data_IF_173189040394
#
_entry.id   IF_173189040394
#
_cell.length_a   1.000
_cell.length_b   1.000
_cell.length_c   1.000
_cell.angle_alpha   90.00
_cell.angle_beta   90.00
_cell.angle_gamma   90.00
#
_symmetry.space_group_name_H-M   'P 1'
#
loop_
_entity.id
_entity.type
_entity.pdbx_description
1 polymer ?
#
# COMPACT_ATOMS: atom_id res chain seq x y z
N UNK A 1 -8.59 -13.07 35.78
CA UNK A 1 -9.84 -12.33 35.25
C UNK A 1 -8.45 -12.13 33.64
N UNK A 2 -8.56 -12.54 32.45
CA UNK A 2 -7.71 -12.87 31.15
C UNK A 2 -8.94 -11.48 30.29
N UNK A 3 -8.27 -10.35 30.31
CA UNK A 3 -8.72 -9.62 29.31
C UNK A 3 -8.11 -9.67 27.79
N UNK A 4 -8.78 -10.85 27.15
CA UNK A 4 -8.37 -11.23 25.56
C UNK A 4 -8.67 -9.72 25.11
N UNK A 5 -7.34 -8.82 24.71
CA UNK A 5 -7.73 -7.75 23.60
C UNK A 5 -8.15 -8.70 22.70
N UNK A 6 -9.46 -8.56 21.84
CA UNK A 6 -9.58 -8.62 20.48
C UNK A 6 -9.34 -7.81 19.88
N UNK A 7 -8.28 -7.34 19.48
CA UNK A 7 -7.90 -6.38 18.57
C UNK A 7 -8.71 -6.59 17.32
N UNK A 8 -10.09 -5.96 17.09
CA UNK A 8 -10.79 -5.83 16.15
C UNK A 8 -9.62 -5.24 14.62
N UNK A 9 -10.08 -5.85 14.17
CA UNK A 9 -9.05 -5.91 12.46
C UNK A 9 -9.86 -4.70 11.62
N UNK A 10 -9.36 -3.45 12.00
CA UNK A 10 -9.77 -2.33 11.22
C UNK A 10 -9.33 -2.25 9.76
N UNK A 11 -9.84 -3.09 9.28
CA UNK A 11 -9.94 -3.07 8.03
C UNK A 11 -10.51 -3.96 6.86
N UNK A 12 -10.85 -3.24 5.34
CA UNK A 12 -11.70 -3.67 4.47
C UNK A 12 -11.00 -4.61 3.41
N UNK A 13 -11.40 -5.42 3.33
CA UNK A 13 -10.78 -6.67 2.12
C UNK A 13 -11.32 -5.58 0.76
N UNK A 14 -10.62 -5.69 -0.25
CA UNK A 14 -10.83 -5.10 -1.45
C UNK A 14 -10.51 -6.21 -2.30
N UNK A 15 -10.98 -5.46 -3.43
CA UNK A 15 -10.69 -6.69 -5.12
C UNK A 15 -10.35 -5.46 -5.57
N UNK A 16 -9.31 -4.51 -5.10
CA UNK A 16 -8.32 -3.77 -5.45
C UNK A 16 -7.71 -4.21 -6.14
N UNK A 17 -6.59 -3.61 -7.43
CA UNK A 17 -5.31 -4.25 -8.30
C UNK A 17 -4.32 -3.59 -7.76
N UNK A 18 -2.69 -3.80 -8.64
CA UNK A 18 -1.86 -3.00 -7.98
C UNK A 18 -1.57 -1.90 -8.11
N UNK A 19 -2.19 -1.69 -9.69
CA UNK A 19 -1.95 -0.63 -10.30
C UNK A 19 -3.11 0.47 -9.87
N UNK A 20 -4.25 0.14 -9.27
CA UNK A 20 -5.00 1.14 -8.65
C UNK A 20 -4.54 1.59 -7.33
N UNK A 21 -4.15 0.79 -6.19
CA UNK A 21 -3.06 1.38 -5.49
C UNK A 21 -1.79 2.63 -5.89
N UNK A 22 -1.49 2.41 -6.75
CA UNK A 22 -0.22 3.25 -7.49
C UNK A 22 -1.00 4.43 -7.94
N UNK A 23 -1.96 4.24 -8.50
CA UNK A 23 -2.75 5.77 -8.79
C UNK A 23 -2.90 6.61 -7.59
N UNK A 24 -3.82 5.84 -6.69
CA UNK A 24 -4.90 6.36 -5.10
C UNK A 24 -2.88 7.03 -4.28
N UNK A 25 -2.06 6.12 -4.49
CA UNK A 25 -1.17 6.69 -3.34
C UNK A 25 -0.61 8.15 -4.00
N UNK A 26 -0.31 8.14 -5.83
CA UNK A 26 0.20 9.36 -6.39
C UNK A 26 -0.83 10.45 -5.94
N UNK A 27 -2.01 9.91 -6.21
CA UNK A 27 -3.03 10.54 -5.96
C UNK A 27 -3.42 12.11 -4.65
N UNK A 28 -2.26 11.49 -3.75
CA UNK A 28 -1.90 12.05 -2.05
C UNK A 28 -2.77 11.13 -0.79
N UNK A 29 -4.09 10.52 -1.25
CA UNK A 29 -4.30 9.38 -0.16
C UNK A 29 -3.75 8.81 0.65
N UNK A 30 -3.89 9.21 2.04
CA UNK A 30 -3.76 8.77 3.35
C UNK A 30 -4.21 8.10 3.73
N UNK A 31 -4.62 6.78 2.98
CA UNK A 31 -5.09 5.45 3.18
C UNK A 31 -3.67 4.40 3.28
N UNK A 32 -3.66 3.60 4.54
CA UNK A 32 -2.60 2.40 4.54
C UNK A 32 -3.39 1.09 3.78
N UNK A 33 -2.70 0.70 3.10
CA UNK A 33 -3.14 -0.46 2.42
C UNK A 33 -1.91 -1.68 3.04
N UNK A 34 -2.70 -2.76 3.29
CA UNK A 34 -2.22 -3.94 3.10
C UNK A 34 -2.28 -4.91 2.16
N UNK A 35 -1.06 -5.47 1.83
CA UNK A 35 -0.48 -6.05 0.82
C UNK A 35 0.48 -7.37 1.57
N UNK A 36 0.34 -8.20 0.24
CA UNK A 36 1.44 -9.40 0.52
C UNK A 36 2.69 -9.09 0.41
N UNK A 37 3.93 -10.22 0.42
CA UNK A 37 5.23 -10.28 0.27
C UNK A 37 5.20 -9.78 -1.32
N UNK A 38 4.76 -10.42 -2.09
CA UNK A 38 4.75 -11.05 -3.36
C UNK A 38 4.14 -9.75 -4.48
N UNK A 39 2.75 -8.90 -4.33
CA UNK A 39 2.10 -7.81 -4.22
C UNK A 39 3.57 -6.41 -4.39
N UNK A 40 4.08 -6.46 -2.79
CA UNK A 40 4.98 -5.55 -2.37
C UNK A 40 5.82 -5.51 -3.41
N UNK A 41 6.83 -6.96 -3.68
CA UNK A 41 8.08 -6.99 -4.94
C UNK A 41 7.54 -6.61 -5.88
N UNK A 42 6.21 -6.27 -6.52
CA UNK A 42 5.50 -5.87 -7.85
C UNK A 42 5.65 -4.52 -7.62
N UNK A 43 5.24 -3.83 -6.61
CA UNK A 43 5.00 -2.21 -6.14
C UNK A 43 6.27 -2.14 -6.35
N UNK A 44 7.35 -2.56 -5.97
CA UNK A 44 8.56 -2.09 -6.16
C UNK A 44 9.58 -1.81 -7.20
N UNK A 45 8.83 -2.56 -8.26
CA UNK A 45 9.07 -2.32 -9.67
C UNK A 45 8.75 -1.41 -10.20
N UNK A 46 7.63 -1.49 -9.94
CA UNK A 46 6.76 -0.32 -10.63
C UNK A 46 6.85 1.29 -10.16
N UNK A 47 7.51 0.88 -8.61
CA UNK A 47 8.29 2.07 -8.14
C UNK A 47 9.18 2.94 -8.92
N UNK A 48 10.35 1.47 -9.37
CA UNK A 48 11.39 1.90 -10.55
C UNK A 48 11.03 2.34 -11.23
N UNK A 49 9.70 2.36 -12.23
CA UNK A 49 9.96 3.00 -13.39
C UNK A 49 9.53 4.35 -12.86
N UNK A 50 10.60 5.96 -13.67
CA UNK A 50 10.35 6.75 -13.60
C UNK A 50 9.45 7.55 -14.11
N UNK A 51 8.52 8.05 -12.94
CA UNK A 51 7.62 8.88 -13.86
C UNK A 51 8.07 10.62 -13.48
N UNK A 52 8.94 10.89 -14.33
CA UNK A 52 9.63 11.88 -14.56
C UNK A 52 8.73 13.42 -14.57
N UNK A 53 8.60 14.23 -13.34
CA UNK A 53 7.64 15.16 -13.22
C UNK A 53 8.22 16.40 -14.08
N UNK A 54 7.21 16.86 -15.05
CA UNK A 54 7.56 17.94 -15.96
C UNK A 54 8.62 18.98 -15.31
N UNK A 55 9.31 18.98 -14.37
CA UNK A 55 10.35 19.28 -13.54
C UNK A 55 11.66 19.06 -13.29
N UNK A 56 11.31 17.95 -13.77
CA UNK A 56 13.03 16.91 -14.42
C UNK A 56 12.92 15.85 -12.55
N UNK A 57 12.21 16.34 -11.98
CA UNK A 57 11.86 15.40 -10.61
C UNK A 57 11.90 14.44 -10.47
N UNK A 58 12.49 13.74 -10.32
CA UNK A 58 12.49 11.81 -9.83
C UNK A 58 11.80 11.60 -8.79
N UNK A 59 10.31 11.88 -8.41
CA UNK A 59 9.45 11.55 -7.14
C UNK A 59 9.73 10.09 -7.54
N UNK A 60 10.42 9.36 -6.88
CA UNK A 60 10.19 8.44 -5.56
C UNK A 60 9.36 8.70 -4.08
N UNK A 61 8.02 8.49 -4.62
CA UNK A 61 6.89 9.23 -3.62
C UNK A 61 7.49 8.67 -2.30
N UNK A 62 8.53 9.45 -1.55
CA UNK A 62 9.15 9.55 -0.24
C UNK A 62 7.68 8.78 0.65
N UNK A 63 7.08 9.33 1.06
CA UNK A 63 5.63 8.81 1.84
C UNK A 63 5.01 7.65 1.21
N UNK A 64 5.70 6.71 -0.26
CA UNK A 64 4.74 4.81 -0.53
C UNK A 64 5.03 3.97 1.25
N UNK A 65 5.90 4.16 1.21
CA UNK A 65 6.28 2.73 2.23
C UNK A 65 5.90 3.05 3.22
N UNK A 66 5.67 4.41 3.99
CA UNK A 66 4.67 4.74 5.42
C UNK A 66 3.02 4.86 5.11
N UNK A 67 2.39 4.25 3.46
CA UNK A 67 1.46 4.26 3.31
C UNK A 67 1.25 2.61 3.04
N UNK A 68 2.19 1.98 3.20
CA UNK A 68 2.25 0.47 3.01
C UNK A 68 2.48 -0.38 4.02
N UNK A 69 1.61 -1.68 4.02
CA UNK A 69 1.66 -2.41 5.30
C UNK A 69 2.30 -4.14 4.40
N UNK A 70 3.46 -4.48 4.89
CA UNK A 70 3.54 -5.83 4.21
C UNK A 70 3.06 -6.64 5.50
N UNK A 71 1.84 -7.91 4.55
CA UNK A 71 1.95 -8.93 5.73
C UNK A 71 1.56 -10.28 5.58
N UNK A 72 2.52 -10.90 5.94
CA UNK A 72 2.36 -11.88 4.69
C UNK A 72 1.20 -12.74 4.30
N UNK A 73 1.13 -13.83 3.06
CA UNK A 73 -0.15 -14.46 3.40
C UNK A 73 -1.55 -14.21 2.62
N UNK A 74 -1.48 -13.30 2.47
CA UNK A 74 -2.45 -12.63 2.37
C UNK A 74 -2.75 -12.85 0.78
N UNK A 75 -3.71 -12.92 0.49
CA UNK A 75 -4.36 -12.85 -1.64
C UNK A 75 -4.93 -11.83 -2.10
N UNK A 76 -4.94 -11.07 -1.45
CA UNK A 76 -5.81 -10.04 -1.51
C UNK A 76 -5.42 -8.36 -1.02
N UNK A 77 -5.97 -7.69 -1.37
CA UNK A 77 -5.28 -5.94 -0.88
C UNK A 77 -6.26 -5.35 0.39
N UNK A 78 -6.01 -5.16 1.73
CA UNK A 78 -6.67 -4.59 2.55
C UNK A 78 -6.74 -3.09 2.87
N UNK A 79 -7.72 -2.27 3.07
CA UNK A 79 -7.29 -0.83 3.44
C UNK A 79 -7.82 -1.02 4.43
N UNK A 80 -6.68 -0.03 5.47
CA UNK A 80 -6.53 0.41 7.27
C UNK A 80 -7.72 1.75 7.37
N UNK A 81 -8.79 1.38 8.24
CA UNK A 81 -9.15 2.54 8.13
C UNK A 81 -8.98 3.21 9.52
#
# INVERSE_FOLDING_TARGET
MKITYLIMKNYIKTNLRIEQILVDLQNGSNKIYGINKEQFRILQIYEGQYFMKNNGKIGILQGLREKIKVVPGIRYIRIYL
#
